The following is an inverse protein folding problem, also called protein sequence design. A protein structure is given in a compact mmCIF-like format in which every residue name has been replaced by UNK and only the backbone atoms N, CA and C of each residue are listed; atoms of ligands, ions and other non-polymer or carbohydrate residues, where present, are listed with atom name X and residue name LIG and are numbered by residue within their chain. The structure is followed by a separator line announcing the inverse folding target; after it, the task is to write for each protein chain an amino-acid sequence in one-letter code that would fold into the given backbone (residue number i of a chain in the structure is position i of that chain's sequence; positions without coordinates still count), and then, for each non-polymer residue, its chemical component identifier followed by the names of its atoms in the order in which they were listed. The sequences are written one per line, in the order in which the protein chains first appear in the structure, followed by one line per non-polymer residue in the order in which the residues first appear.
data_IF_126488473750
#
_entry.id   IF_126488473750
#
_cell.length_a   1.000
_cell.length_b   1.000
_cell.length_c   1.000
_cell.angle_alpha   90.00
_cell.angle_beta   90.00
_cell.angle_gamma   90.00
#
_symmetry.space_group_name_H-M   'P 1'
#
loop_
_entity.id
_entity.type
_entity.pdbx_description
1 polymer ?
#
# COMPACT_ATOMS: atom_id res chain seq x y z
N UNK A 1 -13.72 21.48 29.62
CA UNK A 1 -14.67 20.38 29.89
C UNK A 1 -14.33 18.84 29.36
N UNK A 2 -13.85 18.08 30.28
CA UNK A 2 -13.87 16.64 29.75
C UNK A 2 -15.08 16.02 28.95
N UNK A 3 -14.92 15.95 27.97
CA UNK A 3 -15.87 15.20 27.37
C UNK A 3 -16.23 13.40 28.04
N UNK A 4 -17.58 13.68 28.19
CA UNK A 4 -18.05 12.40 28.63
C UNK A 4 -17.73 11.18 27.70
N UNK A 5 -17.08 9.83 29.01
CA UNK A 5 -16.78 8.41 28.21
C UNK A 5 -17.62 8.11 27.24
N UNK A 6 -17.59 8.05 26.01
CA UNK A 6 -18.70 7.51 25.17
C UNK A 6 -18.40 6.56 23.93
N UNK A 7 -19.39 5.70 24.24
CA UNK A 7 -19.02 4.14 22.92
C UNK A 7 -19.15 4.67 21.31
N UNK A 8 -18.82 4.37 20.77
CA UNK A 8 -18.78 4.39 19.51
C UNK A 8 -18.63 2.89 18.82
N UNK A 9 -19.47 2.54 17.38
CA UNK A 9 -19.40 1.76 17.33
C UNK A 9 -18.01 1.00 16.08
N UNK A 10 -17.79 -0.36 16.80
CA UNK A 10 -16.58 -0.97 16.48
C UNK A 10 -16.40 -1.73 14.81
N UNK A 11 -17.47 -2.08 14.32
CA UNK A 11 -17.30 -3.01 13.51
C UNK A 11 -17.28 -4.09 13.63
N UNK A 12 -17.54 -4.65 14.44
CA UNK A 12 -17.72 -6.07 14.67
C UNK A 12 -19.05 -6.52 15.41
N UNK A 13 -19.85 -6.84 14.76
CA UNK A 13 -21.62 -6.71 15.59
C UNK A 13 -21.41 -8.06 16.79
N UNK A 14 -20.06 -8.86 17.37
CA UNK A 14 -20.50 -9.22 18.26
C UNK A 14 -19.94 -8.20 19.62
N UNK A 15 -19.03 -7.36 19.01
CA UNK A 15 -18.52 -6.17 20.28
C UNK A 15 -20.03 -5.19 20.27
N UNK A 16 -20.68 -4.73 19.20
CA UNK A 16 -21.17 -3.59 19.61
C UNK A 16 -23.00 -4.42 19.96
N UNK A 17 -23.41 -5.56 20.09
CA UNK A 17 -24.25 -5.95 20.41
C UNK A 17 -23.80 -6.33 22.15
N UNK A 18 -23.06 -6.81 22.42
CA UNK A 18 -22.51 -6.95 23.68
C UNK A 18 -22.22 -5.95 24.71
N UNK A 19 -21.19 -5.03 23.96
CA UNK A 19 -21.24 -4.39 24.87
C UNK A 19 -21.24 -2.43 24.25
N UNK A 20 -22.11 -2.61 23.49
CA UNK A 20 -22.71 -1.08 23.19
C UNK A 20 -21.77 -0.85 22.18
N UNK A 21 -20.28 -1.38 22.26
CA UNK A 21 -19.57 -0.81 21.03
C UNK A 21 -18.13 -0.60 21.76
N UNK A 22 -17.26 0.15 21.73
CA UNK A 22 -16.42 0.22 21.91
C UNK A 22 -15.70 2.05 22.27
N UNK A 23 -14.95 1.88 23.64
CA UNK A 23 -14.62 3.51 24.13
C UNK A 23 -13.96 4.09 23.28
N UNK A 24 -14.54 5.43 22.89
CA UNK A 24 -13.64 6.57 22.19
C UNK A 24 -12.54 6.51 23.02
N UNK A 25 -11.35 6.69 22.33
CA UNK A 25 -10.12 6.88 23.11
C UNK A 25 -9.77 5.95 23.61
N UNK A 26 -10.43 4.61 23.68
CA UNK A 26 -10.14 3.33 23.90
C UNK A 26 -8.45 3.06 23.13
N UNK A 27 -7.79 1.76 23.40
CA UNK A 27 -7.31 0.42 22.99
C UNK A 27 -7.59 -0.35 22.73
N UNK A 28 -7.23 -1.34 21.85
CA UNK A 28 -7.54 -2.72 21.58
C UNK A 28 -7.00 -3.58 20.29
N UNK A 29 -6.39 -4.85 20.69
CA UNK A 29 -5.88 -5.58 20.17
C UNK A 29 -6.64 -6.67 20.03
N UNK A 30 -6.43 -7.12 18.17
CA UNK A 30 -6.53 -8.66 17.87
C UNK A 30 -5.32 -9.27 17.37
N UNK A 31 -5.88 -10.01 18.24
CA UNK A 31 -4.73 -11.47 18.13
C UNK A 31 -5.15 -12.60 17.45
N UNK A 32 -4.25 -13.46 16.42
CA UNK A 32 -4.14 -14.61 16.28
C UNK A 32 -3.59 -15.20 15.05
N UNK A 33 -3.71 -16.12 14.82
CA UNK A 33 -3.04 -17.53 13.50
C UNK A 33 -3.17 -16.25 12.47
N UNK A 34 -2.12 -16.99 11.67
CA UNK A 34 -2.17 -16.16 10.25
C UNK A 34 -3.76 -16.67 9.18
N UNK A 35 -4.10 -15.99 8.60
CA UNK A 35 -5.26 -15.81 8.26
C UNK A 35 -6.68 -16.38 8.48
N UNK A 36 -6.44 -16.21 10.49
CA UNK A 36 -7.74 -15.86 10.76
C UNK A 36 -8.76 -14.90 10.68
N UNK A 37 -8.57 -14.03 9.82
CA UNK A 37 -9.57 -12.24 9.41
C UNK A 37 -8.95 -11.08 10.14
N UNK A 38 -8.01 -11.52 10.92
CA UNK A 38 -7.30 -10.33 11.66
C UNK A 38 -7.12 -8.72 11.06
N UNK A 39 -6.65 -8.26 9.74
CA UNK A 39 -6.92 -7.42 8.85
C UNK A 39 -8.28 -7.39 8.47
N UNK A 40 -9.35 -8.12 8.22
CA UNK A 40 -10.45 -7.77 8.04
C UNK A 40 -11.51 -7.47 9.17
N UNK A 41 -11.12 -7.62 10.54
CA UNK A 41 -11.54 -6.80 11.79
C UNK A 41 -10.90 -5.26 11.37
N UNK A 42 -9.82 -5.16 11.07
CA UNK A 42 -8.97 -4.23 10.84
C UNK A 42 -9.71 -2.87 9.91
N UNK A 43 -10.01 -4.14 8.61
CA UNK A 43 -10.95 -3.19 7.47
C UNK A 43 -12.25 -2.61 8.09
N UNK A 44 -12.89 -3.63 8.93
CA UNK A 44 -14.14 -3.55 9.27
C UNK A 44 -13.98 -2.14 10.12
N UNK A 45 -13.27 -2.07 10.87
CA UNK A 45 -12.91 -1.03 12.04
C UNK A 45 -12.67 0.15 11.34
N UNK A 46 -12.37 -0.15 10.10
CA UNK A 46 -11.63 1.46 9.30
C UNK A 46 -13.38 1.77 8.90
N UNK A 47 -14.20 1.27 8.33
CA UNK A 47 -15.03 1.20 7.80
C UNK A 47 -16.23 1.79 8.25
N UNK A 48 -15.91 1.25 9.59
CA UNK A 48 -17.32 2.19 10.41
C UNK A 48 -16.59 3.36 10.90
N UNK A 49 -15.68 3.57 11.07
CA UNK A 49 -15.21 5.51 11.02
C UNK A 49 -15.25 5.76 9.62
N UNK A 50 -15.38 5.71 9.02
CA UNK A 50 -15.73 6.48 7.44
C UNK A 50 -16.99 6.40 7.50
N UNK A 51 -18.12 5.20 7.30
CA UNK A 51 -19.23 5.51 7.51
C UNK A 51 -19.90 6.93 8.69
N UNK A 52 -19.29 6.88 9.48
CA UNK A 52 -19.64 8.11 10.60
C UNK A 52 -18.61 9.24 9.89
N UNK A 53 -18.40 9.32 8.36
CA UNK A 53 -17.41 10.28 8.45
C UNK A 53 -15.94 10.79 9.64
N UNK A 54 -15.83 10.04 9.96
CA UNK A 54 -14.34 9.97 10.29
C UNK A 54 -13.55 9.74 10.24
N UNK A 55 -12.42 10.12 10.05
CA UNK A 55 -11.20 9.90 10.10
C UNK A 55 -10.57 8.69 10.76
N UNK A 56 -9.73 7.81 10.00
CA UNK A 56 -8.98 6.05 10.06
C UNK A 56 -7.62 6.74 9.36
N UNK A 57 -6.86 6.22 9.87
CA UNK A 57 -5.56 6.21 9.91
C UNK A 57 -5.23 4.46 10.04
N UNK A 58 -4.73 4.00 8.79
CA UNK A 58 -4.25 2.45 8.48
C UNK A 58 -3.10 2.26 8.15
N UNK A 59 -2.07 2.02 9.17
CA UNK A 59 -1.08 2.12 9.34
C UNK A 59 -0.56 -0.06 8.73
N UNK A 60 0.23 0.00 7.86
CA UNK A 60 -0.20 -1.70 7.03
C UNK A 60 1.36 -2.08 6.29
N UNK A 61 2.09 -3.02 6.64
CA UNK A 61 3.10 -3.76 6.02
C UNK A 61 2.62 -4.05 4.40
N UNK A 62 1.16 -4.24 4.02
CA UNK A 62 0.59 -4.30 3.24
C UNK A 62 1.22 -3.24 1.56
N UNK A 63 0.89 -3.97 0.57
CA UNK A 63 1.07 -3.10 -0.32
C UNK A 63 -0.36 -2.37 -0.45
N UNK A 64 -0.72 -0.91 -0.82
CA UNK A 64 -2.06 -0.65 -1.00
C UNK A 64 -2.85 -1.07 -1.54
N UNK A 65 -2.73 -1.74 -2.78
CA UNK A 65 -3.40 -2.41 -3.88
C UNK A 65 -4.05 -4.27 -3.12
N UNK A 66 -3.13 -4.80 -2.46
CA UNK A 66 -3.09 -5.90 -1.77
C UNK A 66 -4.27 -5.59 -0.28
N UNK A 67 -3.97 -4.35 -0.13
CA UNK A 67 -4.95 -4.63 1.40
C UNK A 67 -6.56 -3.76 0.52
N UNK A 68 -6.92 -2.91 -0.87
CA UNK A 68 -7.60 -2.81 -1.61
C UNK A 68 -8.46 -4.30 -1.63
N UNK A 69 -7.16 -5.34 -2.42
CA UNK A 69 -7.91 -6.17 -2.41
C UNK A 69 -8.80 -7.35 -1.65
N UNK A 70 -7.88 -6.80 0.01
CA UNK A 70 -8.72 -7.94 1.14
C UNK A 70 -9.84 -6.78 1.45
N UNK A 71 -10.09 -5.29 0.90
CA UNK A 71 -11.49 -5.10 1.90
C UNK A 71 -12.27 -4.77 0.31
N UNK A 72 -12.26 -5.04 -0.56
CA UNK A 72 -13.14 -5.58 -1.71
C UNK A 72 -13.68 -6.70 -1.36
N UNK A 73 -13.06 -8.08 -0.99
CA UNK A 73 -13.34 -8.97 -0.32
C UNK A 73 -14.65 -8.97 0.52
N UNK A 74 -14.97 -7.94 1.37
CA UNK A 74 -15.47 -7.14 2.32
C UNK A 74 -16.72 -6.64 2.05
N UNK A 75 -17.16 -6.52 0.35
CA UNK A 75 -17.55 -5.55 -0.31
C UNK A 75 -17.21 -4.02 0.42
N UNK A 76 -16.11 -3.92 0.84
CA UNK A 76 -15.72 -2.48 1.11
C UNK A 76 -14.77 -1.88 -0.05
N UNK A 77 -15.24 -0.85 -0.14
CA UNK A 77 -14.49 0.18 -1.42
C UNK A 77 -14.08 0.99 -0.60
N UNK A 78 -12.55 0.45 0.23
CA UNK A 78 -11.65 1.27 0.77
C UNK A 78 -11.14 2.37 -0.29
N UNK A 79 -11.13 2.50 -1.52
CA UNK A 79 -10.57 3.75 -2.61
C UNK A 79 -11.39 4.61 -2.67
N UNK A 80 -12.87 4.78 -2.34
CA UNK A 80 -13.64 5.85 -2.79
C UNK A 80 -13.42 6.57 -1.44
N UNK A 81 -13.02 5.89 -0.30
CA UNK A 81 -12.68 6.59 0.88
C UNK A 81 -11.89 7.14 1.52
N UNK A 82 -10.87 6.52 0.93
CA UNK A 82 -9.18 7.15 0.44
C UNK A 82 -9.39 8.28 -0.56
N UNK A 83 -10.16 8.39 -1.51
CA UNK A 83 -10.32 9.38 -2.36
C UNK A 83 -11.29 10.75 -1.21
N UNK A 84 -11.30 10.16 -0.34
CA UNK A 84 -12.60 11.18 0.57
C UNK A 84 -11.91 12.28 1.52
N UNK A 85 -10.14 11.10 1.69
CA UNK A 85 -9.96 11.44 3.14
C UNK A 85 -10.49 10.64 4.03
N UNK A 86 -11.20 9.85 4.15
CA UNK A 86 -11.78 9.69 5.16
C UNK A 86 -10.80 8.33 6.18
N UNK A 87 -9.81 7.54 4.58
CA UNK A 87 -9.01 6.49 5.12
C UNK A 87 -7.70 7.37 4.65
N UNK A 88 -6.90 7.26 5.18
CA UNK A 88 -5.67 7.35 5.02
C UNK A 88 -4.81 6.22 5.59
N UNK A 89 -3.74 5.45 4.01
CA UNK A 89 -3.49 4.14 4.23
C UNK A 89 -2.00 4.57 4.44
N UNK A 90 -1.33 4.12 5.35
CA UNK A 90 0.10 4.57 5.36
C UNK A 90 1.10 3.55 5.51
N UNK A 91 2.18 2.79 4.36
CA UNK A 91 2.62 1.48 4.46
C UNK A 91 3.84 2.19 5.11
N UNK A 92 4.21 0.94 6.00
CA UNK A 92 5.24 0.63 7.11
C UNK A 92 5.72 -0.60 6.47
N UNK A 93 7.65 0.18 6.25
CA UNK A 93 8.46 -1.05 6.05
C UNK A 93 9.04 -1.85 6.72
N UNK A 94 8.64 -3.11 6.03
CA UNK A 94 9.09 -4.24 7.11
C UNK A 94 10.85 -4.06 7.83
N UNK A 95 10.97 -5.00 8.62
CA UNK A 95 12.19 -4.74 9.66
C UNK A 95 13.64 -5.83 8.58
N UNK A 96 13.02 -6.48 7.86
CA UNK A 96 13.90 -7.34 7.00
C UNK A 96 14.37 -6.20 5.72
N UNK A 97 14.01 -5.19 5.73
CA UNK A 97 14.05 -4.66 4.32
C UNK A 97 15.41 -3.25 4.60
N UNK A 98 15.67 -3.27 5.85
CA UNK A 98 16.64 -2.72 7.16
C UNK A 98 18.06 -2.70 7.59
N UNK A 99 18.49 -4.11 5.96
CA UNK A 99 20.05 -4.01 6.63
C UNK A 99 21.68 -3.39 6.54
N UNK A 100 20.54 -2.05 6.21
CA UNK A 100 21.07 -0.68 6.10
C UNK A 100 20.68 0.09 7.27
N UNK A 101 19.80 0.04 7.94
CA UNK A 101 20.36 0.77 9.23
C UNK A 101 20.69 0.39 10.66
N UNK A 102 21.75 1.22 10.94
CA UNK A 102 22.88 0.84 12.20
C UNK A 102 21.97 0.60 13.17
N UNK A 103 21.01 1.28 13.66
CA UNK A 103 20.68 1.06 15.28
C UNK A 103 18.56 0.58 15.08
N UNK A 104 18.26 -0.60 15.77
CA UNK A 104 17.21 -0.34 15.71
C UNK A 104 16.05 0.30 16.72
N UNK A 105 17.00 0.99 17.66
CA UNK A 105 16.33 2.22 18.34
C UNK A 105 15.88 3.62 17.37
N UNK A 106 16.84 3.72 16.24
CA UNK A 106 16.29 4.80 15.39
C UNK A 106 15.16 4.97 14.32
N UNK A 107 14.88 3.35 14.14
CA UNK A 107 13.66 3.28 13.20
C UNK A 107 12.54 3.18 13.97
N UNK A 108 12.10 3.03 15.37
CA UNK A 108 11.83 3.43 16.05
C UNK A 108 11.16 4.73 16.53
N UNK A 109 12.05 5.40 16.53
CA UNK A 109 12.28 6.86 16.52
C UNK A 109 11.51 7.42 15.12
N UNK A 110 11.91 7.20 13.99
CA UNK A 110 11.52 7.36 12.97
C UNK A 110 9.76 7.07 12.50
N UNK A 111 9.73 5.64 13.28
CA UNK A 111 8.25 5.47 13.13
C UNK A 111 7.00 5.65 14.21
N UNK A 112 7.50 6.53 15.49
CA UNK A 112 7.08 7.46 15.81
C UNK A 112 6.74 8.48 15.60
N UNK A 113 8.22 9.53 14.91
CA UNK A 113 7.74 10.71 14.14
C UNK A 113 7.13 11.03 12.90
N UNK A 114 7.19 9.56 12.41
CA UNK A 114 5.66 9.35 11.05
C UNK A 114 4.03 9.09 11.63
N UNK A 115 4.15 8.44 12.83
CA UNK A 115 2.53 8.43 13.77
C UNK A 115 2.45 9.89 13.70
N UNK A 116 3.06 11.11 14.58
CA UNK A 116 2.80 12.08 15.18
C UNK A 116 2.80 12.93 14.01
N UNK A 117 3.15 13.13 12.76
CA UNK A 117 3.26 13.59 11.57
C UNK A 117 1.83 13.96 10.63
N UNK A 118 1.23 12.12 10.70
CA UNK A 118 0.14 11.67 10.20
C UNK A 118 -0.83 12.38 10.86
N UNK A 119 -0.94 11.98 12.20
CA UNK A 119 -2.24 12.73 13.38
C UNK A 119 -1.87 14.22 13.54
N UNK A 120 -0.88 14.65 13.31
CA UNK A 120 -1.12 16.24 13.44
C UNK A 120 -1.19 16.84 11.58
N UNK A 121 -0.94 16.34 10.74
CA UNK A 121 -2.26 16.39 9.44
C UNK A 121 -3.35 16.36 9.00
N UNK A 122 -3.82 14.97 9.55
CA UNK A 122 -5.41 14.23 9.83
C UNK A 122 -6.48 14.21 10.52
N UNK A 123 -5.75 14.34 11.35
CA UNK A 123 -6.65 14.69 13.03
C UNK A 123 -7.51 13.36 12.83
N UNK A 124 -6.98 12.02 12.98
CA UNK A 124 -7.89 10.73 12.74
C UNK A 124 -8.55 10.78 14.25
N UNK A 125 -9.82 10.56 13.89
CA UNK A 125 -10.71 10.04 15.11
C UNK A 125 -10.06 8.12 15.62
N UNK A 126 -9.39 7.49 14.56
CA UNK A 126 -9.69 6.21 14.78
C UNK A 126 -7.76 5.86 14.31
N UNK A 127 -7.30 4.80 15.01
CA UNK A 127 -5.94 4.13 14.04
C UNK A 127 -5.79 3.12 14.26
N UNK A 128 -5.30 2.30 13.39
CA UNK A 128 -5.16 1.04 12.96
C UNK A 128 -3.30 0.31 13.04
N UNK A 129 -3.09 -0.53 13.78
CA UNK A 129 -1.58 -0.95 13.30
C UNK A 129 -1.64 -2.27 13.09
N UNK A 130 -1.54 -2.58 11.25
CA UNK A 130 -1.12 -4.06 11.06
C UNK A 130 -0.25 -4.48 10.24
N UNK A 131 0.67 -5.23 10.59
CA UNK A 131 0.67 -5.38 12.26
C UNK A 131 1.72 -4.99 12.90
N UNK A 132 1.87 -5.07 14.55
CA UNK A 132 2.78 -4.40 15.45
C UNK A 132 3.85 -4.66 15.34
N UNK A 133 4.53 -4.23 13.99
CA UNK A 133 6.07 -4.68 13.80
C UNK A 133 7.02 -4.59 14.53
N UNK A 134 7.01 -2.85 14.24
CA UNK A 134 8.23 -2.43 15.27
C UNK A 134 8.58 -2.56 16.67
N UNK A 135 7.36 -3.07 17.47
CA UNK A 135 7.96 -2.99 18.84
C UNK A 135 7.92 -4.48 18.90
N UNK A 136 8.37 -5.63 17.60
CA UNK A 136 8.39 -6.90 17.99
C UNK A 136 10.42 -7.04 17.81
N UNK A 137 11.14 -5.93 17.11
CA UNK A 137 12.27 -5.64 17.45
C UNK A 137 13.18 -5.31 18.61
N UNK A 138 12.19 -5.26 19.92
CA UNK A 138 13.12 -4.62 20.53
C UNK A 138 14.06 -5.86 21.21
N UNK A 139 15.13 -4.90 21.63
CA UNK A 139 16.19 -5.99 22.43
C UNK A 139 15.95 -6.02 24.02
N UNK A 140 15.26 -4.80 24.59
CA UNK A 140 15.03 -5.07 26.26
C UNK A 140 13.50 -4.73 26.30
N UNK A 141 12.89 -5.46 26.90
CA UNK A 141 11.26 -5.51 27.25
C UNK A 141 10.79 -4.43 28.40
N UNK A 142 11.17 -3.95 29.18
CA UNK A 142 11.29 -3.09 30.05
C UNK A 142 11.23 -1.53 29.40
N UNK A 143 12.27 -1.04 28.18
CA UNK A 143 12.38 -0.02 27.19
C UNK A 143 10.81 0.12 26.20
N UNK A 144 10.54 -1.36 25.96
CA UNK A 144 9.36 -1.76 24.70
C UNK A 144 8.05 -1.33 25.93
N UNK A 145 7.94 -1.59 27.02
CA UNK A 145 6.68 -1.33 27.68
C UNK A 145 6.66 -0.01 28.21
N UNK A 146 7.96 0.70 28.25
CA UNK A 146 7.74 2.20 28.58
C UNK A 146 7.58 3.10 27.11
N UNK A 147 7.74 2.88 25.91
CA UNK A 147 7.62 3.42 24.90
C UNK A 147 6.11 2.82 24.04
N UNK A 148 5.23 1.81 24.19
CA UNK A 148 4.45 1.34 24.30
C UNK A 148 3.66 2.03 24.95
N UNK A 149 3.63 2.47 26.39
CA UNK A 149 2.63 3.04 27.52
C UNK A 149 2.49 4.49 26.83
N UNK A 150 3.84 5.15 26.58
CA UNK A 150 3.74 6.45 26.17
C UNK A 150 2.92 6.65 24.93
N UNK A 151 3.57 5.82 23.95
CA UNK A 151 2.55 5.70 22.71
C UNK A 151 0.80 5.95 22.76
N UNK A 152 0.61 5.14 23.77
CA UNK A 152 -1.01 4.46 24.40
C UNK A 152 -0.83 5.97 25.20
N UNK A 153 -0.64 6.40 25.31
CA UNK A 153 -1.03 7.28 26.83
C UNK A 153 -0.89 8.81 25.66
N UNK A 154 -0.06 8.71 24.59
CA UNK A 154 -0.04 10.05 23.92
C UNK A 154 -1.56 10.15 22.65
N UNK A 155 -2.02 8.75 22.16
CA UNK A 155 -3.20 8.25 21.16
C UNK A 155 -4.41 8.65 22.38
N UNK A 156 -4.31 8.19 23.10
CA UNK A 156 -5.56 8.44 24.11
C UNK A 156 -5.75 9.95 24.83
N UNK A 157 -4.54 10.80 24.95
CA UNK A 157 -4.23 12.54 25.35
C UNK A 157 -5.33 12.79 24.32
N UNK A 158 -5.37 12.31 22.68
CA UNK A 158 -5.91 13.17 22.08
C UNK A 158 -7.22 12.22 21.01
N UNK A 159 -7.93 11.54 21.88
CA UNK A 159 -8.83 11.14 22.14
C UNK A 159 -9.42 10.23 20.91
N UNK A 160 -8.33 9.36 20.43
CA UNK A 160 -8.51 8.31 19.17
C UNK A 160 -8.16 7.39 19.95
N UNK A 161 -9.17 6.41 19.16
CA UNK A 161 -9.38 5.33 19.64
C UNK A 161 -8.19 4.17 18.43
N UNK A 162 -7.37 3.57 19.00
CA UNK A 162 -6.66 2.59 18.50
C UNK A 162 -6.68 0.91 18.23
N UNK A 163 -6.15 0.68 17.31
CA UNK A 163 -6.39 -1.16 16.93
C UNK A 163 -5.02 -1.57 16.55
N UNK A 164 -4.74 -2.32 17.39
CA UNK A 164 -3.39 -3.09 16.87
C UNK A 164 -3.70 -4.45 17.19
N UNK A 165 -3.42 -4.52 15.56
CA UNK A 165 -2.97 -6.52 15.34
C UNK A 165 -1.92 -7.25 15.23
N UNK A 166 -1.81 -8.19 15.72
CA UNK A 166 -0.82 -9.07 16.32
C UNK A 166 -0.80 -10.22 16.00
N UNK A 167 -0.04 -10.94 15.36
CA UNK A 167 0.24 -12.53 15.16
C UNK A 167 0.50 -13.61 16.49
N UNK A 168 -0.20 -14.19 16.52
CA UNK A 168 0.09 -15.69 17.60
C UNK A 168 1.51 -15.99 17.82
N UNK A 169 1.78 -15.38 18.83
CA UNK A 169 3.51 -15.63 19.24
C UNK A 169 3.81 -16.65 18.97
N UNK A 170 4.96 -17.50 17.91
CA UNK A 170 5.74 -18.68 18.10
C UNK A 170 7.12 -18.81 18.69
N UNK A 171 7.31 -17.88 19.37
CA UNK A 171 8.66 -17.54 20.75
C UNK A 171 7.77 -17.59 21.83
N UNK A 172 8.55 -18.00 22.67
CA UNK A 172 8.46 -16.90 24.89
C UNK A 172 9.02 -15.89 24.64
N UNK A 173 9.64 -15.23 24.03
CA UNK A 173 10.11 -13.67 23.56
C UNK A 173 9.08 -13.24 23.35
N UNK A 174 8.26 -13.86 22.27
CA UNK A 174 7.38 -13.07 21.58
C UNK A 174 5.73 -13.16 22.27
N UNK A 175 5.58 -14.12 23.00
CA UNK A 175 4.37 -14.49 23.82
C UNK A 175 5.09 -13.11 24.96
N UNK A 176 6.02 -12.58 25.65
CA UNK A 176 6.61 -11.78 26.60
C UNK A 176 6.26 -10.46 25.77
N UNK A 177 6.29 -10.11 24.96
CA UNK A 177 6.20 -8.88 24.41
C UNK A 177 4.24 -9.01 23.94
N UNK A 178 3.73 -9.82 23.77
CA UNK A 178 1.94 -9.72 23.14
C UNK A 178 1.63 -10.01 24.83
N UNK A 179 2.17 -10.28 25.92
CA UNK A 179 1.52 -10.46 27.00
C UNK A 179 1.50 -8.76 27.49
N UNK A 180 2.85 -7.88 27.60
CA UNK A 180 2.66 -6.64 27.69
C UNK A 180 1.94 -5.38 26.96
N UNK A 181 1.77 -6.02 25.37
CA UNK A 181 1.11 -5.27 25.12
C UNK A 181 -0.65 -5.32 25.17
N UNK A 182 -0.88 -6.56 25.66
CA UNK A 182 -2.47 -7.10 25.78
C UNK A 182 -2.74 -6.76 27.67
N UNK A 183 -1.90 -6.61 28.05
CA UNK A 183 -2.04 -5.94 29.71
C UNK A 183 -2.37 -4.85 29.80
N UNK A 184 -1.99 -3.44 28.96
CA UNK A 184 -2.24 -2.16 28.68
C UNK A 184 -3.41 -1.71 27.83
N UNK A 185 -3.79 -2.48 26.99
CA UNK A 185 -5.02 -2.14 26.11
C UNK A 185 -6.56 -2.18 27.04
N UNK A 186 -7.60 -1.41 26.06
CA UNK A 186 -9.05 -1.64 27.00
C UNK A 186 -9.44 -3.12 26.78
N UNK A 187 -9.20 -3.56 25.93
CA UNK A 187 -9.75 -5.32 25.71
C UNK A 187 -8.99 -5.70 24.44
N UNK A 188 -8.62 -7.19 24.46
CA UNK A 188 -8.42 -7.87 23.44
C UNK A 188 -9.10 -8.94 23.03
N UNK A 189 -9.06 -8.83 21.09
CA UNK A 189 -10.05 -9.63 20.60
C UNK A 189 -9.12 -11.22 19.81
N UNK A 190 -9.65 -11.92 20.58
CA UNK A 190 -8.34 -13.34 20.47
C UNK A 190 -9.72 -13.87 19.30
N UNK A 191 -8.59 -14.40 18.08
CA UNK A 191 -9.70 -15.19 17.31
C UNK A 191 -8.15 -16.60 17.46
N UNK A 192 -9.59 -17.61 17.27
CA UNK A 192 -8.55 -18.72 17.65
C UNK A 192 -9.38 -19.97 16.77
N UNK A 193 -8.07 -20.74 15.03
CA UNK A 193 -8.96 -21.42 14.62
C UNK A 193 -9.31 -22.44 15.09
N UNK A 194 -10.10 -23.29 14.50
CA UNK A 194 -10.92 -24.53 15.03
C UNK A 194 -10.44 -25.82 13.74
N UNK A 195 -9.83 -26.67 13.54
CA UNK A 195 -9.85 -27.79 12.82
C UNK A 195 -11.11 -28.53 12.05
N UNK A 196 -12.02 -27.97 12.52
CA UNK A 196 -13.32 -28.40 11.67
C UNK A 196 -12.97 -28.45 10.44
N UNK A 197 -12.72 -29.54 9.70
CA UNK A 197 -12.42 -29.75 8.42
C UNK A 197 -14.13 -29.71 7.37
N UNK A 198 -14.66 -29.39 7.87
CA UNK A 198 -15.96 -29.67 7.09
C UNK A 198 -16.66 -28.46 6.59
N UNK A 199 -16.41 -26.99 7.49
CA UNK A 199 -17.00 -25.91 6.69
C UNK A 199 -16.40 -25.53 5.54
N UNK A 200 -17.34 -24.23 4.59
CA UNK A 200 -17.40 -23.95 3.47
C UNK A 200 -16.92 -22.75 3.66
N UNK A 201 -16.82 -22.15 5.18
CA UNK A 201 -15.78 -20.74 5.54
C UNK A 201 -14.91 -21.37 6.49
N UNK A 202 -14.15 -20.20 6.34
CA UNK A 202 -12.52 -20.11 7.04
C UNK A 202 -13.34 -19.30 8.01
N UNK A 203 -12.96 -20.20 9.73
CA UNK A 203 -14.06 -19.41 10.77
C UNK A 203 -12.99 -20.43 11.79
N UNK A 204 -13.69 -19.74 13.47
CA UNK A 204 -13.24 -20.09 14.36
C UNK A 204 -14.23 -19.38 15.17
N UNK A 205 -13.53 -19.55 16.88
CA UNK A 205 -13.50 -19.00 18.04
C UNK A 205 -12.99 -17.85 18.29
N UNK A 206 -13.71 -16.77 18.39
CA UNK A 206 -13.61 -15.63 19.20
C UNK A 206 -13.69 -15.28 20.65
N UNK A 207 -12.73 -14.87 21.14
CA UNK A 207 -12.78 -14.61 22.56
C UNK A 207 -12.64 -12.89 22.53
N UNK A 208 -13.06 -12.39 23.70
CA UNK A 208 -13.10 -10.75 23.81
C UNK A 208 -13.12 -10.87 25.16
N UNK A 209 -11.66 -10.03 25.60
CA UNK A 209 -11.71 -10.20 27.08
C UNK A 209 -11.58 -8.84 27.43
N UNK A 210 -11.92 -7.92 28.82
CA UNK A 210 -11.93 -6.48 28.55
C UNK A 210 -10.76 -6.77 29.58
N UNK A 211 -10.13 -5.79 29.76
CA UNK A 211 -9.28 -5.71 30.68
C UNK A 211 -9.98 -4.30 31.48
N UNK A 212 -10.18 -3.16 30.99
CA UNK A 212 -11.04 -1.53 31.51
C UNK A 212 -12.26 -1.73 30.79
N UNK A 213 -13.18 -1.37 31.99
CA UNK A 213 -14.69 -0.54 31.38
C UNK A 213 -15.62 -2.21 31.06
N UNK A 214 -16.41 -2.20 30.38
CA UNK A 214 -17.50 -3.50 29.68
C UNK A 214 -17.28 -4.21 30.41
N UNK A 215 -18.12 -3.88 31.89
CA UNK A 215 -18.83 -4.34 32.83
C UNK A 215 -19.70 -5.70 32.40
N UNK A 216 -19.89 -6.17 31.34
CA UNK A 216 -20.75 -7.46 30.59
C UNK A 216 -19.44 -7.97 30.65
N UNK A 217 -18.15 -7.99 30.69
CA UNK A 217 -17.27 -8.87 31.20
C UNK A 217 -17.04 -9.81 29.89
N UNK A 218 -16.12 -11.01 30.06
CA UNK A 218 -15.36 -11.82 28.36
C UNK A 218 -16.67 -12.74 28.09
N UNK A 219 -16.68 -12.42 26.72
CA UNK A 219 -17.53 -12.95 25.81
C UNK A 219 -16.62 -13.95 24.89
N UNK A 220 -17.65 -15.36 24.30
CA UNK A 220 -16.89 -15.97 23.62
C UNK A 220 -17.68 -16.71 22.19
N UNK A 221 -17.64 -16.60 21.04
CA UNK A 221 -18.30 -16.91 20.30
C UNK A 221 -17.95 -17.46 18.82
N UNK A 222 -18.45 -17.98 18.23
CA UNK A 222 -18.24 -18.59 16.66
C UNK A 222 -18.63 -17.40 16.22
N UNK A 223 -17.23 -17.15 15.14
CA UNK A 223 -16.84 -16.57 13.76
C UNK A 223 -16.67 -17.41 13.00
N UNK A 224 -16.98 -16.67 11.82
CA UNK A 224 -17.08 -17.14 10.33
C UNK A 224 -16.49 -16.44 9.68
N UNK A 225 -15.50 -16.36 8.64
CA UNK A 225 -14.84 -15.33 7.19
C UNK A 225 -15.82 -15.69 6.28
N UNK A 226 -17.25 -14.71 6.26
CA UNK A 226 -18.01 -14.88 4.99
C UNK A 226 -17.82 -13.66 3.77
N UNK A 227 -17.57 -14.22 2.88
CA UNK A 227 -17.79 -13.70 1.50
C UNK A 227 -18.37 -12.08 1.66
N UNK A 228 -17.76 -10.60 1.37
CA UNK A 228 -18.65 -9.38 1.11
C UNK A 228 -19.50 -9.57 2.63
N UNK A 229 -19.37 -9.95 3.58
CA UNK A 229 -19.12 -9.11 4.98
C UNK A 229 -18.64 -9.26 5.99
N UNK A 230 -17.19 -9.85 5.60
CA UNK A 230 -15.87 -10.49 6.47
C UNK A 230 -16.56 -11.53 7.38
N UNK A 231 -15.48 -10.70 8.78
CA UNK A 231 -15.53 -11.76 10.35
C UNK A 231 -17.01 -11.10 11.08
N UNK A 232 -17.55 -11.87 11.01
CA UNK A 232 -19.25 -12.18 11.12
C UNK A 232 -19.42 -13.09 12.46
N UNK A 233 -20.26 -12.94 13.08
CA UNK A 233 -20.91 -14.41 14.09
C UNK A 233 -22.35 -14.58 14.12
N UNK A 234 -22.82 -13.58 12.66
CA UNK A 234 -24.46 -14.48 12.23
C UNK A 234 -24.25 -15.70 11.68
N UNK A 235 -24.38 -16.83 11.89
CA UNK A 235 -24.96 -17.97 11.29
C UNK A 235 -25.52 -17.23 9.72
N UNK A 236 -24.50 -17.59 8.56
CA UNK A 236 -24.76 -17.23 7.37
C UNK A 236 -26.23 -18.54 7.15
N UNK A 237 -27.35 -17.60 5.92
CA UNK A 237 -28.38 -18.20 6.00
C UNK A 237 -27.95 -19.60 5.04
N UNK A 238 -28.09 -20.81 5.34
CA UNK A 238 -28.04 -22.18 4.30
C UNK A 238 -28.14 -21.18 3.20
N UNK A 239 -27.40 -20.89 1.90
CA UNK A 239 -27.78 -20.68 0.30
C UNK A 239 -27.97 -21.99 0.14
N UNK A 240 -29.45 -22.09 -0.49
CA UNK A 240 -30.19 -23.00 -1.23
C UNK A 240 -29.57 -23.05 -2.35
N UNK A 241 -28.92 -24.65 -2.57
CA UNK A 241 -28.34 -24.48 -3.91
C UNK A 241 -29.30 -24.66 -4.89
N UNK A 242 -29.20 -22.86 -5.69
CA UNK A 242 -29.64 -22.73 -6.87
C UNK A 242 -29.50 -23.80 -8.21
N UNK A 243 -29.53 -24.53 -8.36
CA UNK A 243 -29.51 -25.07 -9.68
C UNK A 243 -28.84 -24.65 -10.94
N UNK A 244 -28.26 -25.47 -11.31
CA UNK A 244 -27.43 -25.49 -12.73
C UNK A 244 -27.08 -24.27 -13.42
N UNK A 245 -26.38 -23.65 -13.36
CA UNK A 245 -24.94 -23.17 -14.60
C UNK A 245 -24.31 -24.58 -14.88
N UNK A 246 -25.58 -24.43 -16.04
CA UNK A 246 -25.00 -25.81 -17.50
C UNK A 246 -23.68 -24.84 -18.25
N UNK A 247 -22.83 -25.09 -18.32
CA UNK A 247 -21.66 -24.83 -18.48
C UNK A 247 -21.59 -25.42 -19.71
N UNK A 248 -21.63 -24.55 -20.73
CA UNK A 248 -21.95 -25.29 -22.34
C UNK A 248 -20.15 -25.14 -22.71
N UNK A 249 -19.56 -26.96 -22.86
CA UNK A 249 -18.45 -27.06 -23.32
C UNK A 249 -17.89 -26.43 -24.63
N UNK A 250 -16.79 -25.37 -24.38
CA UNK A 250 -16.22 -24.88 -25.60
C UNK A 250 -15.01 -26.45 -26.31
N UNK A 251 -15.01 -26.80 -27.23
CA UNK A 251 -14.50 -27.47 -27.48
C UNK A 251 -12.77 -27.46 -27.64
N UNK A 252 -12.83 -28.70 -26.63
CA UNK A 252 -10.93 -28.96 -26.59
C UNK A 252 -10.37 -29.50 -27.93
N UNK A 253 -10.03 -27.65 -28.74
CA UNK A 253 -8.74 -28.11 -29.58
C UNK A 253 -7.58 -28.40 -28.80
N UNK A 254 -7.41 -30.01 -28.76
CA UNK A 254 -5.83 -30.85 -28.53
C UNK A 254 -4.88 -29.38 -28.74
N UNK A 255 -3.98 -29.10 -28.08
CA UNK A 255 -2.12 -28.84 -28.41
C UNK A 255 -1.75 -30.21 -28.05
N UNK A 256 -0.89 -30.30 -28.79
CA UNK A 256 0.26 -31.73 -28.63
C UNK A 256 1.15 -31.20 -27.37
N UNK A 257 1.11 -32.07 -26.51
CA UNK A 257 1.89 -31.90 -25.39
C UNK A 257 4.03 -32.21 -26.35
N UNK A 258 4.23 -31.13 -26.97
CA UNK A 258 5.74 -31.17 -26.78
C UNK A 258 6.34 -29.71 -27.56
N UNK A 259 7.16 -29.50 -26.72
CA UNK A 259 7.63 -27.87 -26.93
C UNK A 259 6.72 -26.61 -26.50
N UNK A 260 6.70 -26.63 -25.65
CA UNK A 260 6.83 -24.98 -24.75
C UNK A 260 7.99 -24.83 -24.39
N UNK A 261 8.68 -23.96 -25.08
CA UNK A 261 9.84 -23.05 -24.64
C UNK A 261 9.34 -22.26 -23.44
N UNK A 262 9.53 -22.73 -22.09
CA UNK A 262 9.25 -21.59 -21.39
C UNK A 262 10.16 -20.54 -21.41
N UNK A 263 9.84 -19.14 -21.72
CA UNK A 263 11.19 -18.33 -21.87
C UNK A 263 10.83 -17.71 -19.69
N UNK A 264 12.01 -18.57 -19.49
CA UNK A 264 12.27 -18.25 -17.98
C UNK A 264 12.47 -16.94 -17.53
N UNK A 265 11.37 -15.98 -17.19
CA UNK A 265 11.85 -14.67 -16.79
C UNK A 265 11.15 -14.63 -15.16
N UNK A 266 12.22 -14.46 -14.44
CA UNK A 266 11.74 -14.48 -12.78
C UNK A 266 10.58 -13.42 -12.89
N UNK A 267 9.22 -13.23 -12.32
CA UNK A 267 8.24 -12.25 -12.03
C UNK A 267 8.65 -11.06 -11.64
N UNK A 268 8.85 -10.27 -13.02
CA UNK A 268 9.45 -8.89 -13.08
C UNK A 268 8.41 -8.16 -12.52
N UNK A 269 7.97 -7.10 -11.18
CA UNK A 269 7.19 -6.33 -10.90
C UNK A 269 7.32 -4.94 -11.61
N UNK A 270 5.90 -4.58 -12.45
CA UNK A 270 5.84 -4.18 -13.47
C UNK A 270 6.17 -2.27 -12.42
N UNK A 271 6.74 -1.94 -13.12
CA UNK A 271 7.19 -0.15 -12.38
C UNK A 271 6.33 0.26 -13.72
N UNK A 272 5.13 0.06 -14.16
CA UNK A 272 4.63 0.75 -14.89
C UNK A 272 3.16 1.13 -14.85
N UNK A 273 2.73 1.82 -14.41
CA UNK A 273 1.32 3.07 -13.92
C UNK A 273 0.39 3.57 -15.04
N UNK A 274 -0.39 3.41 -14.78
CA UNK A 274 -1.72 4.44 -15.76
C UNK A 274 -1.47 5.53 -15.19
N UNK A 275 -2.01 6.70 -15.90
CA UNK A 275 -1.48 8.17 -15.76
C UNK A 275 -2.17 9.17 -14.45
N UNK A 276 -3.87 8.21 -13.82
CA UNK A 276 -4.01 8.82 -12.67
C UNK A 276 -2.85 8.18 -11.12
N UNK A 277 -2.47 6.76 -11.31
CA UNK A 277 -1.93 6.29 -10.30
C UNK A 277 -0.56 7.02 -10.53
N UNK A 278 0.28 7.48 -11.82
CA UNK A 278 1.56 8.23 -11.82
C UNK A 278 1.19 9.64 -11.28
N UNK A 279 0.28 10.79 -11.22
CA UNK A 279 0.18 11.72 -10.70
C UNK A 279 0.08 11.62 -9.07
N UNK A 280 -0.71 10.29 -8.91
CA UNK A 280 -0.70 10.64 -7.71
C UNK A 280 0.88 10.34 -6.59
N UNK A 281 1.67 9.74 -7.47
CA UNK A 281 2.85 9.42 -7.00
C UNK A 281 3.74 10.47 -7.02
N UNK A 282 3.59 11.24 -8.11
CA UNK A 282 4.28 12.46 -8.70
C UNK A 282 3.94 13.53 -7.48
N UNK A 283 2.76 13.50 -7.42
CA UNK A 283 2.10 14.56 -5.68
C UNK A 283 2.88 14.28 -5.11
N UNK A 284 3.12 12.76 -4.58
CA UNK A 284 4.10 12.81 -3.34
C UNK A 284 5.53 13.04 -3.63
N UNK A 285 5.69 12.71 -4.69
CA UNK A 285 7.10 13.19 -4.69
C UNK A 285 7.75 14.53 -4.25
N UNK A 286 6.76 15.28 -5.05
CA UNK A 286 6.46 17.07 -5.01
C UNK A 286 6.64 17.15 -3.61
N UNK A 287 5.71 16.54 -2.70
CA UNK A 287 5.51 16.93 -1.42
C UNK A 287 6.87 16.58 -0.52
N UNK A 288 7.10 15.39 -0.81
CA UNK A 288 8.41 15.09 -0.09
C UNK A 288 9.53 15.75 -0.54
N UNK A 289 9.77 16.43 -1.51
CA UNK A 289 10.76 17.75 -2.21
C UNK A 289 10.58 18.86 -1.50
N UNK A 290 9.41 19.23 -0.79
CA UNK A 290 9.11 20.37 -0.16
C UNK A 290 9.49 20.43 0.83
N UNK A 291 9.67 18.72 1.58
CA UNK A 291 9.41 18.70 3.27
C UNK A 291 11.15 17.93 3.62
N UNK A 292 11.70 17.40 2.87
CA UNK A 292 13.09 16.86 2.77
C UNK A 292 14.23 17.43 2.14
N UNK A 293 13.88 18.45 0.92
CA UNK A 293 14.55 19.30 0.26
C UNK A 293 15.00 17.51 -1.25
N UNK A 294 14.40 16.62 -0.62
CA UNK A 294 15.18 15.51 -1.80
C UNK A 294 14.39 15.95 -3.46
N UNK A 295 15.30 16.08 -4.06
CA UNK A 295 15.01 15.74 -5.48
C UNK A 295 14.78 14.65 -6.12
N UNK A 296 14.13 15.23 -7.19
CA UNK A 296 13.57 13.95 -8.68
C UNK A 296 13.72 14.70 -9.40
N UNK A 297 14.18 13.91 -10.52
CA UNK A 297 13.57 14.17 -12.43
C UNK A 297 12.46 13.68 -12.45
N UNK A 298 11.79 14.14 -13.30
CA UNK A 298 10.23 13.67 -14.75
C UNK A 298 11.15 13.93 -16.02
N UNK A 299 11.31 12.88 -16.37
CA UNK A 299 12.06 12.35 -17.67
C UNK A 299 10.87 12.09 -18.69
N UNK A 300 10.65 12.53 -19.94
CA UNK A 300 9.85 12.38 -21.51
C UNK A 300 10.52 12.09 -22.35
N UNK A 301 10.10 10.97 -22.95
CA UNK A 301 10.88 10.21 -24.09
C UNK A 301 10.04 10.03 -24.85
N UNK A 302 9.70 11.28 -26.15
CA UNK A 302 8.71 10.90 -27.22
C UNK A 302 9.40 10.57 -28.29
N UNK A 303 8.49 9.65 -28.64
CA UNK A 303 8.83 8.85 -30.53
C UNK A 303 8.20 9.63 -31.17
N UNK A 304 9.08 10.42 -32.12
CA UNK A 304 8.79 11.10 -33.36
C UNK A 304 7.64 10.21 -34.29
N UNK A 305 6.54 11.05 -34.66
CA UNK A 305 5.43 10.10 -35.65
C UNK A 305 6.33 9.77 -37.22
N UNK A 306 7.12 10.30 -37.56
CA UNK A 306 8.07 9.69 -38.78
C UNK A 306 8.71 8.49 -38.39
N UNK A 307 8.88 7.94 -37.21
CA UNK A 307 9.63 6.89 -36.54
C UNK A 307 8.66 6.05 -37.35
N UNK A 308 7.44 5.80 -36.18
CA UNK A 308 6.22 4.59 -36.80
C UNK A 308 5.81 5.09 -38.12
N UNK A 309 5.59 5.75 -38.74
CA UNK A 309 5.17 5.67 -40.54
C UNK A 309 6.19 4.71 -41.08
N UNK A 310 7.87 4.62 -40.72
CA UNK A 310 8.72 4.43 -41.49
C UNK A 310 9.01 3.00 -40.78
N UNK A 311 8.26 2.40 -39.46
CA UNK A 311 8.27 1.29 -39.15
C UNK A 311 9.97 0.63 -38.37
N UNK A 312 10.31 1.84 -38.28
CA UNK A 312 12.05 1.52 -37.70
C UNK A 312 11.78 1.63 -35.99
N UNK A 313 10.98 1.99 -35.26
CA UNK A 313 10.84 1.35 -33.90
C UNK A 313 9.37 1.67 -33.38
N UNK A 314 8.64 0.71 -32.50
CA UNK A 314 7.30 1.36 -32.27
C UNK A 314 7.71 1.91 -30.50
N UNK A 315 6.38 2.32 -30.18
CA UNK A 315 6.25 2.89 -28.99
C UNK A 315 6.55 1.66 -27.68
N UNK A 316 5.97 0.45 -28.03
CA UNK A 316 6.23 -0.66 -27.44
C UNK A 316 7.48 -0.88 -27.38
N UNK A 317 7.90 -1.06 -28.12
CA UNK A 317 9.66 -1.62 -28.28
C UNK A 317 10.52 -0.27 -27.26
N UNK A 318 10.36 0.84 -27.65
CA UNK A 318 10.87 2.26 -26.70
C UNK A 318 10.63 1.98 -25.33
N UNK A 319 9.08 1.76 -24.80
CA UNK A 319 8.77 1.10 -23.71
C UNK A 319 9.25 -0.03 -22.94
N UNK A 320 10.01 -1.05 -23.96
CA UNK A 320 10.88 -2.04 -23.33
C UNK A 320 12.22 -1.83 -23.27
N UNK A 321 13.03 -1.32 -23.98
CA UNK A 321 14.02 -0.62 -23.85
C UNK A 321 14.14 0.31 -22.60
N UNK A 322 13.09 1.48 -22.28
CA UNK A 322 13.07 2.03 -21.02
C UNK A 322 13.28 1.38 -19.73
N UNK A 323 12.03 0.16 -20.18
CA UNK A 323 12.10 -0.85 -18.50
C UNK A 323 13.24 -1.27 -18.69
N UNK A 324 13.78 -2.08 -19.41
CA UNK A 324 14.68 -2.73 -19.21
C UNK A 324 16.28 -1.81 -18.77
N UNK A 325 16.10 -0.06 -19.10
CA UNK A 325 16.74 0.79 -18.42
C UNK A 325 16.67 1.23 -17.26
N UNK A 326 15.27 1.15 -16.11
CA UNK A 326 15.16 1.88 -15.57
C UNK A 326 15.08 0.87 -14.18
N UNK A 327 15.76 1.56 -13.08
CA UNK A 327 15.78 0.92 -11.73
C UNK A 327 14.47 0.50 -10.83
N UNK A 328 14.61 0.18 -10.26
CA UNK A 328 13.44 -0.95 -9.79
C UNK A 328 12.59 -0.18 -8.82
N UNK A 329 13.13 1.51 -8.65
CA UNK A 329 12.13 1.88 -7.44
C UNK A 329 11.91 3.37 -8.69
N UNK A 330 12.24 3.58 -10.07
CA UNK A 330 11.83 4.12 -10.92
C UNK A 330 10.33 3.91 -11.40
N UNK A 331 9.79 4.79 -11.42
CA UNK A 331 7.93 4.76 -11.96
C UNK A 331 8.11 4.75 -13.71
N UNK A 332 7.39 4.22 -14.43
CA UNK A 332 6.98 4.86 -15.44
C UNK A 332 5.81 4.82 -16.02
N UNK A 333 5.29 5.85 -17.14
CA UNK A 333 4.12 6.26 -17.50
C UNK A 333 3.65 6.23 -18.85
N UNK A 334 3.04 5.84 -19.57
CA UNK A 334 2.90 5.34 -21.12
C UNK A 334 1.94 6.84 -20.61
N UNK A 335 2.21 7.77 -21.88
CA UNK A 335 0.48 8.48 -22.52
C UNK A 335 0.98 8.56 -23.92
N UNK A 336 0.18 8.62 -24.66
CA UNK A 336 0.58 8.43 -26.30
C UNK A 336 1.43 7.74 -27.14
N UNK A 337 2.72 8.53 -27.21
CA UNK A 337 3.33 8.69 -28.06
C UNK A 337 4.80 9.11 -26.98
N UNK A 338 4.40 9.29 -25.34
CA UNK A 338 5.36 9.62 -24.44
C UNK A 338 5.39 8.28 -23.89
N UNK A 339 7.08 7.88 -23.29
CA UNK A 339 7.19 6.97 -21.95
C UNK A 339 8.14 8.05 -20.99
N UNK A 340 7.21 8.18 -20.20
CA UNK A 340 7.61 9.59 -18.80
C UNK A 340 8.16 8.85 -17.98
N UNK A 341 9.65 9.07 -17.11
CA UNK A 341 9.79 8.04 -16.24
C UNK A 341 10.19 9.37 -15.51
N UNK A 342 9.76 8.90 -14.17
CA UNK A 342 10.17 9.67 -12.82
C UNK A 342 11.24 8.81 -12.14
N UNK A 343 12.35 9.48 -11.91
CA UNK A 343 13.76 9.29 -11.46
C UNK A 343 13.54 9.42 -9.47
N UNK A 344 13.53 8.75 -9.21
CA UNK A 344 13.23 8.91 -7.55
C UNK A 344 15.20 9.13 -6.80
N UNK A 345 15.46 10.03 -6.63
CA UNK A 345 17.00 11.11 -6.23
C UNK A 345 17.49 11.08 -7.69
N UNK A 346 17.02 11.32 -8.64
CA UNK A 346 16.96 12.01 -10.09
C UNK A 346 18.51 13.28 -10.30
N UNK A 347 19.04 13.02 -10.83
CA UNK A 347 20.42 13.85 -10.79
C UNK A 347 20.48 13.88 -12.02
N UNK A 348 21.46 14.97 -12.98
CA UNK A 348 21.86 15.08 -14.17
C UNK A 348 22.41 13.98 -15.16
N UNK A 349 23.50 13.13 -13.80
CA UNK A 349 24.57 11.80 -14.09
C UNK A 349 23.53 10.71 -14.18
N UNK A 350 22.51 10.53 -13.67
CA UNK A 350 21.45 9.51 -13.50
C UNK A 350 20.59 9.76 -14.41
N UNK A 351 19.96 10.99 -15.50
CA UNK A 351 19.88 11.32 -16.70
C UNK A 351 20.34 10.80 -17.86
N UNK A 352 21.41 10.76 -17.92
CA UNK A 352 22.62 10.47 -18.70
C UNK A 352 22.59 9.35 -18.91
N UNK A 353 23.03 8.54 -17.30
CA UNK A 353 23.22 7.01 -16.98
C UNK A 353 22.15 6.21 -17.83
N UNK A 354 20.54 6.98 -17.81
CA UNK A 354 19.72 6.59 -18.25
C UNK A 354 19.23 6.08 -20.01
N UNK A 355 19.87 7.41 -20.13
CA UNK A 355 19.78 7.53 -21.91
C UNK A 355 20.90 6.93 -22.50
N UNK A 356 22.08 6.36 -22.06
CA UNK A 356 23.05 5.30 -22.43
C UNK A 356 22.54 4.31 -22.18
N UNK A 357 22.36 3.74 -21.19
CA UNK A 357 21.21 2.55 -21.05
C UNK A 357 20.27 2.22 -22.27
N UNK A 358 19.45 3.23 -22.23
CA UNK A 358 18.15 3.12 -23.23
C UNK A 358 18.49 2.66 -24.83
N UNK A 359 20.01 3.48 -25.10
CA UNK A 359 20.67 3.72 -26.38
C UNK A 359 21.15 1.72 -26.46
N UNK A 360 21.81 1.18 -25.23
CA UNK A 360 22.30 -0.26 -25.56
C UNK A 360 20.92 -1.33 -25.73
N UNK A 361 19.75 -0.63 -25.16
CA UNK A 361 18.69 -1.75 -24.85
C UNK A 361 18.11 -1.46 -26.13
N UNK A 362 18.00 -0.83 -26.96
CA UNK A 362 17.49 -0.23 -28.42
C UNK A 362 17.43 -2.30 -28.70
N UNK A 363 16.23 -2.10 -29.94
CA UNK A 363 16.10 -3.49 -30.77
C UNK A 363 16.41 -4.18 -30.87
N UNK A 364 17.91 -3.11 -31.78
CA UNK A 364 18.92 -3.83 -32.97
C UNK A 364 19.90 -2.71 -32.09
N UNK A 365 20.92 -3.18 -32.34
CA UNK A 365 22.73 -3.00 -31.98
C UNK A 365 23.25 -2.49 -33.10
N UNK A 366 23.15 -2.59 -34.21
CA UNK A 366 23.56 -1.73 -35.94
C UNK A 366 23.62 -0.14 -35.44
N UNK A 367 24.97 0.52 -35.43
CA UNK A 367 25.26 1.42 -35.46
C UNK A 367 24.37 2.45 -36.47
N UNK A 368 24.24 2.25 -37.71
CA UNK A 368 23.52 2.66 -38.24
C UNK A 368 22.11 3.07 -37.50
N UNK A 369 21.33 1.62 -37.37
CA UNK A 369 19.84 1.95 -36.97
C UNK A 369 20.13 2.53 -35.57
N UNK A 370 20.86 2.73 -34.24
CA UNK A 370 20.66 3.21 -33.51
C UNK A 370 21.33 4.53 -33.97
N UNK A 371 22.07 5.51 -34.21
CA UNK A 371 22.03 6.62 -35.14
C UNK A 371 20.60 7.08 -35.33
N UNK A 372 20.31 6.07 -36.40
CA UNK A 372 18.79 6.71 -36.76
C UNK A 372 17.86 7.15 -35.91
N UNK A 373 17.93 5.81 -34.93
CA UNK A 373 16.54 5.85 -34.06
C UNK A 373 16.86 6.87 -32.88
N UNK A 374 17.93 6.89 -32.63
CA UNK A 374 18.72 8.50 -31.20
C UNK A 374 18.21 9.43 -31.90
N UNK A 375 18.11 9.76 -33.22
CA UNK A 375 17.97 11.23 -33.66
C UNK A 375 16.12 11.21 -33.72
N UNK A 376 15.23 10.04 -33.82
CA UNK A 376 13.98 10.34 -33.57
C UNK A 376 13.09 9.88 -32.14
N UNK A 377 14.16 9.48 -31.60
CA UNK A 377 13.93 9.55 -30.27
C UNK A 377 13.82 11.38 -29.54
N UNK A 378 13.09 11.93 -29.07
CA UNK A 378 13.60 12.87 -28.06
C UNK A 378 13.49 13.17 -26.86
N UNK A 379 14.20 13.45 -25.94
CA UNK A 379 14.21 13.35 -24.45
C UNK A 379 13.82 14.89 -24.00
N UNK A 380 13.12 14.97 -23.02
CA UNK A 380 12.44 16.42 -21.82
C UNK A 380 13.18 15.49 -20.64
N UNK A 381 13.75 16.49 -19.82
CA UNK A 381 14.05 16.34 -18.35
C UNK A 381 13.51 17.33 -17.37
N UNK A 382 12.78 17.14 -16.78
CA UNK A 382 12.29 18.35 -15.56
C UNK A 382 13.13 17.99 -14.51
N UNK A 383 13.78 18.75 -13.93
CA UNK A 383 14.19 18.65 -12.30
C UNK A 383 13.20 19.20 -11.48
N UNK A 384 12.84 18.76 -10.22
CA UNK A 384 11.83 19.31 -9.31
C UNK A 384 12.57 20.81 -8.79
N UNK A 385 11.95 21.68 -8.79
CA UNK A 385 12.13 23.12 -8.02
C UNK A 385 11.04 23.87 -7.36
N UNK A 386 11.27 24.64 -6.80
CA UNK A 386 10.26 25.44 -5.61
C UNK A 386 8.73 26.10 -6.53
N UNK A 387 8.96 26.16 -7.84
CA UNK A 387 8.03 26.78 -8.51
C UNK A 387 6.60 25.23 -8.98
N UNK A 388 7.26 24.36 -8.52
CA UNK A 388 6.30 23.38 -8.90
C UNK A 388 5.21 22.77 -8.09
N UNK A 389 4.24 23.29 -7.75
CA UNK A 389 3.04 23.61 -6.97
C UNK A 389 2.38 22.55 -6.93
N UNK A 390 1.97 21.45 -8.03
CA UNK A 390 1.55 20.09 -8.16
C UNK A 390 1.96 19.15 -9.46
N UNK A 391 1.65 17.99 -9.48
CA UNK A 391 1.86 16.82 -10.33
C UNK A 391 0.88 17.75 -11.68
N UNK A 392 -0.19 17.66 -11.53
CA UNK A 392 -0.78 18.44 -12.87
C UNK A 392 -0.18 19.19 -14.06
N UNK A 393 0.19 20.49 -13.12
CA UNK A 393 1.34 21.63 -13.50
C UNK A 393 2.94 21.35 -14.41
N UNK A 394 2.92 19.89 -13.38
CA UNK A 394 4.60 19.25 -13.66
C UNK A 394 4.23 18.63 -15.15
N UNK A 395 3.39 17.74 -14.97
CA UNK A 395 2.85 16.94 -16.52
C UNK A 395 1.93 17.98 -17.76
N UNK A 396 1.22 18.87 -17.37
CA UNK A 396 1.08 20.05 -18.72
C UNK A 396 2.53 20.47 -19.34
N UNK A 397 3.37 20.54 -18.50
CA UNK A 397 4.54 21.25 -18.61
C UNK A 397 4.97 20.17 -19.97
N UNK A 398 4.94 18.76 -19.70
CA UNK A 398 5.29 17.80 -20.73
C UNK A 398 4.78 17.30 -21.75
N UNK A 399 3.47 17.79 -21.54
CA UNK A 399 1.98 17.54 -22.91
C UNK A 399 2.03 19.38 -23.43
N UNK A 400 2.18 19.85 -22.93
CA UNK A 400 1.87 21.40 -23.31
C UNK A 400 3.54 21.73 -24.00
N UNK A 401 4.93 21.36 -23.74
CA UNK A 401 6.13 21.61 -24.51
C UNK A 401 6.04 20.69 -26.16
N UNK A 402 4.69 20.19 -26.12
CA UNK A 402 3.97 19.87 -27.72
C UNK A 402 3.67 21.26 -28.27
N UNK A 403 3.21 21.87 -28.13
CA UNK A 403 2.41 23.04 -28.90
C UNK A 403 3.40 24.16 -28.89
N UNK A 404 4.36 24.79 -27.97
CA UNK A 404 5.42 25.42 -28.03
C UNK A 404 6.78 25.45 -29.30
N UNK A 405 6.73 25.73 -29.96
CA UNK A 405 7.78 26.08 -31.38
C UNK A 405 9.39 26.12 -30.74
N UNK A 406 9.42 25.99 -29.45
CA UNK A 406 10.81 26.52 -28.64
C UNK A 406 11.42 24.98 -27.84
N UNK A 407 12.31 25.09 -28.79
CA UNK A 407 13.53 24.12 -27.56
C UNK A 407 13.28 23.37 -26.82
N UNK A 408 12.77 22.58 -26.30
CA UNK A 408 12.38 21.79 -25.32
C UNK A 408 12.81 20.72 -25.20
N UNK A 409 12.70 19.87 -26.43
CA UNK A 409 12.87 18.40 -26.30
C UNK A 409 13.98 18.28 -27.28
N UNK A 410 15.14 17.62 -26.94
CA UNK A 410 16.37 17.24 -27.67
C UNK A 410 16.31 16.01 -28.04
N UNK A 411 17.37 15.87 -29.05
CA UNK A 411 17.40 14.41 -29.78
C UNK A 411 18.36 13.57 -29.14
N UNK A 412 17.75 12.49 -28.87
CA UNK A 412 18.34 12.12 -27.61
C UNK A 412 20.23 11.44 -28.48
N UNK A 413 20.63 11.89 -29.22
CA UNK A 413 21.81 11.93 -30.28
C UNK A 413 22.64 13.06 -29.27
N UNK A 414 21.87 14.13 -29.27
CA UNK A 414 22.63 15.18 -29.00
C UNK A 414 22.66 15.77 -27.41
N UNK A 415 22.03 14.34 -26.52
CA UNK A 415 21.62 14.77 -25.04
C UNK A 415 23.03 14.22 -24.35
N UNK A 416 23.77 13.17 -24.83
CA UNK A 416 25.29 12.87 -24.49
C UNK A 416 26.56 13.95 -25.11
N UNK A 417 26.01 14.63 -25.66
CA UNK A 417 27.44 15.59 -26.31
C UNK A 417 27.74 16.59 -25.26
#
# INVERSE_FOLDING_TARGET
MSGAIRLIPSGFSLIDKNWGGIYRGGSYVVLGPRKSGRTLLGLQFALEAAKGSEVCVFFTLMRPKDLMIQAASINFDIQSYMNQNLIIVVRIAPPTDIDDLYNPDDYLVEYLNDIITVVNQYHPTRIIFDELTPFIGFRNLDYLKDAFLHTLETIEEKDITSLFVIGEPATQRAQSIVDIVTNYVTAVIQLKKTDKSEDRYHGGQVVITPNVGHTEGRFTNTYQIVPNKGVTVELAPELRETSDYTFTPINQRRFDQTKIDLPSEPYAFSNIYNYNDFLLILNNQIALYKSTGQTFNLVSFKLDHAAQMKGLVTIQQLQNSVRLSTNKKDKICLIENKVIVLLVRGNAKSVMDLTVSIQNNLPNQDVRYINTVSELISIFNIEVDDKVENAESMMDFIITAENSASENYLPLSKYNS
#
